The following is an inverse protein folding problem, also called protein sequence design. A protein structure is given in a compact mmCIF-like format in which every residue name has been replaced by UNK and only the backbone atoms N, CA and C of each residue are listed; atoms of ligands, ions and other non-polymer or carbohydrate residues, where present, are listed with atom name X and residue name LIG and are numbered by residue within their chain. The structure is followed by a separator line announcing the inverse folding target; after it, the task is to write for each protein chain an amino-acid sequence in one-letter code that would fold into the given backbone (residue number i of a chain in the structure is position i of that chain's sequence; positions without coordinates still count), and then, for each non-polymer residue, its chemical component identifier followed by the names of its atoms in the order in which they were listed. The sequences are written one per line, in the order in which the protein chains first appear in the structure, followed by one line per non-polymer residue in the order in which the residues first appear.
data_IF_842647094211
#
_entry.id   IF_842647094211
#
_cell.length_a   1.000
_cell.length_b   1.000
_cell.length_c   1.000
_cell.angle_alpha   90.00
_cell.angle_beta   90.00
_cell.angle_gamma   90.00
#
_symmetry.space_group_name_H-M   'P 1'
#
loop_
_entity.id
_entity.type
_entity.pdbx_description
1 polymer ?
#
# COMPACT_ATOMS: atom_id res chain seq x y z
N UNK A 1 11.53 -10.90 18.86
CA UNK A 1 10.92 -10.28 20.61
C UNK A 1 10.00 -10.58 21.07
N UNK A 2 9.05 -9.95 20.22
CA UNK A 2 7.17 -10.04 20.25
C UNK A 2 7.24 -11.35 21.17
N UNK A 3 7.00 -12.25 19.88
CA UNK A 3 6.57 -13.85 19.93
C UNK A 3 7.51 -14.14 21.13
N UNK A 4 8.64 -14.05 21.68
CA UNK A 4 9.59 -14.54 22.90
C UNK A 4 9.61 -13.08 24.10
N UNK A 5 7.92 -13.16 24.15
CA UNK A 5 7.84 -12.23 25.34
C UNK A 5 9.28 -11.00 25.63
N UNK A 6 10.14 -10.79 24.81
CA UNK A 6 10.94 -9.85 25.15
C UNK A 6 10.92 -8.26 25.04
N UNK A 7 9.63 -7.84 24.41
CA UNK A 7 8.85 -6.96 24.48
C UNK A 7 7.84 -7.14 24.37
N UNK A 8 6.47 -6.05 25.07
CA UNK A 8 5.01 -5.66 25.28
C UNK A 8 4.37 -5.25 24.16
N UNK A 9 4.48 -4.99 22.73
CA UNK A 9 4.70 -4.32 22.04
C UNK A 9 5.64 -4.03 20.85
N UNK A 10 5.22 -3.56 19.45
CA UNK A 10 6.25 -3.70 18.12
C UNK A 10 5.00 -3.10 17.27
N UNK A 11 5.81 -2.14 16.58
CA UNK A 11 5.22 -1.45 15.35
C UNK A 11 5.44 -2.18 14.01
N UNK A 12 4.20 -2.29 13.12
CA UNK A 12 4.44 -3.53 12.08
C UNK A 12 3.41 -3.03 10.85
N UNK A 13 3.96 -3.49 10.02
CA UNK A 13 2.82 -3.38 9.01
C UNK A 13 2.08 -4.59 9.02
N UNK A 14 0.67 -4.27 9.00
CA UNK A 14 -0.56 -5.36 9.34
C UNK A 14 0.04 -6.55 7.58
N UNK A 15 -0.46 -6.53 7.01
CA UNK A 15 -0.10 -7.16 6.02
C UNK A 15 1.07 -8.04 5.82
N UNK A 16 2.31 -7.85 6.46
CA UNK A 16 3.63 -7.94 6.78
C UNK A 16 3.80 -9.07 7.54
N UNK A 17 3.31 -8.38 8.65
CA UNK A 17 3.60 -9.49 10.34
C UNK A 17 2.63 -9.78 10.31
N UNK A 18 0.92 -9.85 10.21
CA UNK A 18 -0.37 -10.88 10.61
C UNK A 18 0.33 -12.15 9.50
N UNK A 19 0.16 -12.10 8.37
CA UNK A 19 0.54 -13.07 7.84
C UNK A 19 2.06 -13.88 8.23
N UNK A 20 3.21 -12.67 8.54
CA UNK A 20 3.93 -13.86 9.14
C UNK A 20 3.50 -14.83 10.40
N UNK A 21 3.21 -13.76 11.18
CA UNK A 21 2.51 -14.84 12.57
C UNK A 21 1.13 -15.60 12.13
N UNK A 22 0.49 -16.09 11.22
CA UNK A 22 -0.09 -17.21 10.58
C UNK A 22 1.24 -18.39 10.03
N UNK A 23 2.17 -17.58 8.96
CA UNK A 23 3.15 -18.27 8.36
C UNK A 23 4.02 -19.46 10.05
N UNK A 24 4.01 -19.13 11.25
CA UNK A 24 4.89 -19.59 11.92
C UNK A 24 3.75 -20.58 12.79
N UNK A 25 2.55 -20.64 12.06
CA UNK A 25 1.27 -21.45 13.37
C UNK A 25 0.75 -20.92 14.20
N UNK A 26 0.79 -19.47 14.59
CA UNK A 26 0.34 -18.83 15.26
C UNK A 26 -1.13 -18.39 14.85
N UNK A 27 -2.00 -17.71 16.07
CA UNK A 27 -3.58 -17.18 15.31
C UNK A 27 -3.15 -15.50 16.02
N UNK A 28 -3.25 -14.63 14.26
CA UNK A 28 -2.72 -13.32 15.24
C UNK A 28 -3.93 -12.54 15.62
N UNK A 29 -5.18 -12.96 15.39
CA UNK A 29 -6.09 -12.42 16.74
C UNK A 29 -6.66 -12.91 17.61
N UNK A 30 -5.91 -14.27 17.96
CA UNK A 30 -5.96 -14.49 19.62
C UNK A 30 -4.96 -14.58 20.58
N UNK A 31 -3.36 -14.13 19.46
CA UNK A 31 -2.32 -14.63 20.37
C UNK A 31 -2.50 -12.64 20.68
N UNK A 32 -2.94 -11.81 19.86
CA UNK A 32 -2.47 -10.65 19.54
C UNK A 32 -3.34 -9.03 19.53
N UNK A 33 -3.24 -8.28 20.58
CA UNK A 33 -4.27 -7.18 20.56
C UNK A 33 -3.73 -6.08 18.97
N UNK A 34 -4.18 -6.29 18.20
CA UNK A 34 -3.82 -4.89 17.10
C UNK A 34 -4.67 -3.78 17.30
N UNK A 35 -3.78 -2.19 17.03
CA UNK A 35 -4.54 -1.55 17.72
C UNK A 35 -3.75 -0.29 16.29
N UNK A 36 -4.75 -0.41 15.01
CA UNK A 36 -5.05 0.18 13.87
C UNK A 36 -4.45 2.22 13.99
N UNK A 37 -3.86 2.88 13.41
CA UNK A 37 -2.96 3.99 13.21
C UNK A 37 -4.53 5.16 12.95
N UNK A 38 -4.81 4.48 11.54
CA UNK A 38 -6.07 4.91 11.44
C UNK A 38 -7.32 4.99 12.29
N UNK A 39 -7.38 4.09 13.29
CA UNK A 39 -9.15 3.94 14.23
C UNK A 39 -8.50 4.93 15.09
N UNK A 40 -7.19 5.39 15.34
CA UNK A 40 -6.78 6.45 15.94
C UNK A 40 -6.62 7.70 15.72
N UNK A 41 -6.74 8.02 14.75
CA UNK A 41 -7.03 9.46 14.29
C UNK A 41 -5.82 9.53 13.16
N UNK A 42 -5.35 8.75 12.86
CA UNK A 42 -3.71 9.03 12.29
C UNK A 42 -3.96 8.49 10.84
N UNK A 43 -4.60 8.87 9.96
CA UNK A 43 -5.38 8.22 8.90
C UNK A 43 -4.84 9.03 7.37
N UNK A 44 -3.34 8.13 7.71
CA UNK A 44 -2.34 8.47 6.73
C UNK A 44 -2.19 8.08 5.50
N UNK A 45 -2.10 8.52 4.29
CA UNK A 45 -1.68 7.37 3.03
C UNK A 45 -0.63 6.82 3.41
N UNK A 46 -0.34 5.33 2.48
CA UNK A 46 0.93 4.39 2.52
C UNK A 46 2.16 4.65 1.85
N UNK A 47 1.79 3.82 1.12
CA UNK A 47 2.80 3.76 0.33
C UNK A 47 2.56 3.81 -1.14
N UNK A 48 3.52 4.96 -2.14
CA UNK A 48 3.24 4.96 -3.04
C UNK A 48 4.50 5.57 -3.68
N UNK A 49 4.17 5.65 -5.32
CA UNK A 49 5.19 5.33 -6.60
C UNK A 49 6.01 6.65 -6.56
N UNK A 50 7.14 6.68 -5.64
CA UNK A 50 7.91 7.92 -5.65
C UNK A 50 8.90 8.19 -6.94
N UNK A 51 9.07 8.91 -7.10
CA UNK A 51 10.37 9.42 -8.79
C UNK A 51 11.15 10.55 -8.13
N UNK A 52 12.53 10.76 -8.59
CA UNK A 52 13.01 11.62 -8.52
C UNK A 52 12.87 13.43 -9.08
N UNK A 53 12.85 14.46 -9.10
CA UNK A 53 12.45 15.30 -9.60
C UNK A 53 13.21 15.47 -11.28
N UNK A 54 14.81 14.71 -11.17
CA UNK A 54 15.36 14.48 -12.35
C UNK A 54 14.69 13.83 -13.41
N UNK A 55 14.22 12.71 -12.95
CA UNK A 55 13.36 11.24 -13.76
C UNK A 55 12.73 12.12 -13.99
N UNK A 56 11.82 12.85 -13.44
CA UNK A 56 10.14 13.63 -13.99
C UNK A 56 10.16 15.04 -14.96
N UNK A 57 11.41 15.27 -14.88
CA UNK A 57 11.87 16.62 -15.71
C UNK A 57 11.93 15.50 -16.95
N UNK A 58 13.02 15.07 -17.19
CA UNK A 58 13.91 14.18 -18.23
C UNK A 58 13.11 13.30 -18.86
N UNK A 59 12.20 12.67 -18.28
CA UNK A 59 11.13 11.50 -18.88
C UNK A 59 10.05 11.31 -18.53
N UNK A 60 9.42 12.12 -18.50
CA UNK A 60 8.12 12.12 -17.96
C UNK A 60 7.48 10.68 -18.74
N UNK A 61 7.10 10.77 -19.89
CA UNK A 61 6.96 9.61 -20.46
C UNK A 61 7.04 7.97 -19.99
N UNK A 62 8.64 7.98 -19.57
CA UNK A 62 9.10 6.38 -19.00
C UNK A 62 8.23 6.81 -17.75
N UNK A 63 8.00 7.76 -16.66
CA UNK A 63 7.31 7.52 -15.45
C UNK A 63 5.86 7.38 -15.57
N UNK A 64 5.04 8.12 -16.66
CA UNK A 64 3.68 7.54 -17.10
C UNK A 64 3.59 5.95 -17.71
N UNK A 65 4.77 5.40 -18.65
CA UNK A 65 4.70 4.14 -18.89
C UNK A 65 4.91 2.99 -17.55
N UNK A 66 5.39 3.20 -16.15
CA UNK A 66 5.55 2.81 -15.12
C UNK A 66 4.43 2.88 -14.42
N UNK A 67 3.48 4.05 -14.46
CA UNK A 67 2.30 4.05 -13.68
C UNK A 67 0.94 2.88 -14.22
N UNK A 68 1.38 3.51 -15.80
CA UNK A 68 0.45 2.12 -16.16
C UNK A 68 0.88 1.30 -16.48
N UNK A 69 1.96 0.56 -16.44
CA UNK A 69 2.37 -1.16 -16.13
C UNK A 69 1.91 -1.40 -14.63
N UNK A 70 1.78 -0.89 -13.55
CA UNK A 70 1.92 -1.05 -12.31
C UNK A 70 0.09 -1.19 -12.62
N UNK A 71 -0.77 -0.17 -13.15
CA UNK A 71 -2.13 -0.56 -12.67
C UNK A 71 -2.62 -1.52 -13.76
N UNK A 72 -1.61 -1.65 -14.92
CA UNK A 72 -2.14 -2.63 -16.04
C UNK A 72 -1.92 -4.42 -15.26
N UNK A 73 -1.01 -4.30 -14.24
CA UNK A 73 -0.59 -5.27 -13.57
C UNK A 73 -1.21 -5.56 -12.41
N UNK A 74 -1.59 -4.96 -12.08
CA UNK A 74 -3.07 -4.81 -10.68
C UNK A 74 -4.23 -5.67 -11.44
N UNK A 75 -5.04 -5.31 -12.70
CA UNK A 75 -5.55 -5.60 -13.54
C UNK A 75 -5.49 -7.14 -13.73
N UNK A 76 -4.58 -7.51 -13.82
CA UNK A 76 -3.98 -8.57 -14.14
C UNK A 76 -4.40 -9.62 -13.23
N UNK A 77 -3.85 -9.27 -11.94
CA UNK A 77 -3.71 -10.11 -10.39
C UNK A 77 -4.76 -10.20 -10.10
N UNK A 78 -6.01 -9.22 -10.18
CA UNK A 78 -7.41 -8.86 -9.75
C UNK A 78 -8.22 -9.75 -11.20
N UNK A 79 -7.75 -10.25 -12.03
CA UNK A 79 -8.40 -10.98 -12.94
C UNK A 79 -8.20 -12.56 -12.77
N UNK A 80 -6.82 -12.83 -12.28
CA UNK A 80 -5.90 -13.89 -11.94
C UNK A 80 -5.18 -13.59 -11.13
N UNK A 81 -5.98 -14.25 -9.78
CA UNK A 81 -4.60 -14.34 -8.89
C UNK A 81 -3.45 -15.20 -8.43
N UNK A 82 -3.53 -16.43 -9.21
CA UNK A 82 -3.49 -17.44 -8.96
C UNK A 82 -1.88 -17.34 -9.97
N UNK A 83 -2.14 -16.51 -11.20
CA UNK A 83 -1.18 -16.47 -11.88
C UNK A 83 -0.03 -15.48 -11.37
N UNK A 84 -0.27 -14.06 -10.46
CA UNK A 84 0.55 -13.17 -9.71
C UNK A 84 1.29 -14.41 -8.77
N UNK A 85 0.75 -15.11 -8.12
CA UNK A 85 1.43 -15.97 -6.69
C UNK A 85 2.35 -17.27 -7.49
N UNK A 86 1.96 -17.68 -8.72
CA UNK A 86 2.60 -18.48 -9.58
C UNK A 86 4.39 -17.69 -10.42
N UNK A 87 4.07 -15.93 -10.47
CA UNK A 87 5.15 -15.60 -10.74
C UNK A 87 5.95 -15.44 -9.79
N UNK A 88 5.32 -14.97 -8.69
CA UNK A 88 6.28 -14.50 -7.69
C UNK A 88 6.90 -15.71 -6.46
N UNK A 89 6.40 -17.03 -6.97
CA UNK A 89 6.60 -18.03 -6.27
C UNK A 89 8.42 -19.02 -7.16
N UNK A 90 8.10 -18.07 -8.79
CA UNK A 90 8.48 -18.62 -9.90
C UNK A 90 10.10 -17.73 -9.57
N UNK A 91 10.42 -16.50 -9.15
CA UNK A 91 11.21 -15.58 -9.13
C UNK A 91 11.88 -16.01 -7.86
N UNK A 92 10.77 -15.90 -6.40
CA UNK A 92 11.35 -16.02 -5.17
C UNK A 92 11.34 -17.73 -4.82
N UNK A 93 11.73 -18.39 -4.97
CA UNK A 93 11.70 -20.32 -4.98
C UNK A 93 11.50 -20.21 -3.16
N UNK A 94 11.96 -19.68 -2.44
CA UNK A 94 11.72 -19.95 -0.76
C UNK A 94 10.17 -19.07 -0.60
N UNK A 95 9.34 -18.63 -1.53
CA UNK A 95 8.30 -17.93 -0.84
C UNK A 95 7.35 -19.42 -0.64
N UNK A 96 6.20 -19.06 -0.06
CA UNK A 96 5.18 -20.24 0.35
C UNK A 96 4.06 -19.65 -0.26
N UNK A 97 3.57 -19.98 -1.48
CA UNK A 97 2.36 -19.69 -3.04
C UNK A 97 1.32 -19.87 -1.66
N UNK A 98 0.88 -20.79 -0.50
CA UNK A 98 -0.66 -20.20 0.04
C UNK A 98 -0.53 -19.73 1.09
N UNK A 99 0.67 -19.37 1.76
CA UNK A 99 1.08 -18.03 2.19
C UNK A 99 1.13 -16.76 1.65
N UNK A 100 1.46 -16.63 0.69
CA UNK A 100 1.14 -15.60 -0.38
C UNK A 100 0.15 -15.31 -1.00
N UNK A 101 -0.99 -16.19 -1.12
CA UNK A 101 -2.49 -16.00 -2.05
C UNK A 101 -3.11 -15.79 -0.22
N UNK A 102 -2.86 -16.14 0.57
CA UNK A 102 -2.83 -15.02 1.93
C UNK A 102 -2.79 -13.75 2.02
N UNK A 103 -1.67 -13.42 1.94
CA UNK A 103 -1.21 -12.50 1.78
C UNK A 103 -1.82 -11.06 1.06
N UNK A 104 -2.19 -11.88 -0.70
CA UNK A 104 -2.54 -11.04 -1.43
C UNK A 104 -4.53 -10.61 -1.17
N UNK A 105 -4.85 -11.51 -0.72
CA UNK A 105 -6.46 -11.68 -0.51
C UNK A 105 -6.30 -10.74 0.86
N UNK A 106 -5.65 -10.76 1.58
CA UNK A 106 -5.58 -10.12 2.73
C UNK A 106 -5.60 -8.56 2.96
N UNK A 107 -4.45 -8.22 1.62
CA UNK A 107 -3.94 -7.15 1.04
C UNK A 107 -4.85 -6.16 0.47
N UNK A 108 -5.70 -7.26 -0.41
CA UNK A 108 -7.35 -6.60 -0.96
C UNK A 108 -8.14 -6.59 -0.63
N UNK A 109 -8.94 -7.16 0.61
CA UNK A 109 -9.62 -7.12 1.46
C UNK A 109 -9.73 -5.91 2.25
N UNK A 110 -8.31 -5.58 2.87
CA UNK A 110 -7.81 -4.03 3.86
C UNK A 110 -6.72 -3.15 3.43
N UNK A 111 -6.63 -3.31 2.57
CA UNK A 111 -5.57 -1.77 2.17
C UNK A 111 -6.21 -1.85 0.95
N UNK A 112 -6.83 -2.43 -0.28
CA UNK A 112 -6.53 -1.91 -1.70
C UNK A 112 -8.33 -1.29 -1.65
N UNK A 113 -9.34 -2.70 -1.42
CA UNK A 113 -10.41 -2.14 -1.82
C UNK A 113 -11.03 -1.45 -0.54
N UNK A 114 -11.44 -0.14 -0.84
CA UNK A 114 -11.91 0.95 0.03
C UNK A 114 -12.91 1.58 -0.57
N UNK A 115 -14.07 2.32 0.03
CA UNK A 115 -14.97 3.12 -0.76
C UNK A 115 -13.76 4.37 -1.44
N UNK A 116 -13.36 4.79 -1.08
CA UNK A 116 -12.18 5.47 -1.72
C UNK A 116 -12.04 5.08 -3.39
N UNK A 117 -11.67 4.02 -2.94
CA UNK A 117 -10.97 3.07 -3.99
C UNK A 117 -11.94 2.52 -5.15
N UNK A 118 -13.02 2.28 -5.36
CA UNK A 118 -14.41 1.90 -5.56
C UNK A 118 -14.64 3.24 -6.22
N UNK A 119 -14.62 4.25 -5.51
CA UNK A 119 -15.51 5.79 -6.48
C UNK A 119 -14.35 6.22 -7.03
N UNK A 120 -12.95 6.22 -6.74
CA UNK A 120 -12.04 6.98 -7.54
C UNK A 120 -10.98 6.08 -8.08
N UNK A 121 -11.29 4.68 -8.17
CA UNK A 121 -10.29 4.15 -8.62
C UNK A 121 -8.72 3.57 -7.92
N UNK A 122 -8.48 2.37 -8.19
CA UNK A 122 -7.10 2.59 -7.41
C UNK A 122 -5.52 3.57 -7.45
N UNK A 123 -4.92 3.54 -6.62
CA UNK A 123 -3.88 4.75 -6.64
C UNK A 123 -4.79 6.14 -6.98
N UNK A 124 -5.77 6.55 -6.59
CA UNK A 124 -6.45 7.68 -6.58
C UNK A 124 -5.91 8.73 -5.21
N UNK A 125 -6.19 9.40 -4.58
CA UNK A 125 -5.98 10.24 -3.85
C UNK A 125 -7.29 11.26 -3.33
N UNK A 126 -8.07 11.13 -2.08
CA UNK A 126 -8.60 12.41 -1.91
C UNK A 126 -7.91 13.61 -1.19
N UNK A 127 -8.22 14.59 -1.94
CA UNK A 127 -7.78 15.82 -1.74
C UNK A 127 -7.84 16.09 -0.16
N UNK A 128 -9.06 16.11 0.61
CA UNK A 128 -9.27 16.68 1.76
C UNK A 128 -8.02 15.72 3.02
N UNK A 129 -8.06 14.79 2.14
CA UNK A 129 -7.39 13.14 3.14
C UNK A 129 -5.76 13.91 2.77
N UNK A 130 -5.62 14.25 1.86
CA UNK A 130 -4.24 14.28 1.34
C UNK A 130 -3.61 15.80 1.83
N UNK A 131 -4.59 16.52 2.56
CA UNK A 131 -4.37 18.02 2.92
C UNK A 131 -4.17 17.66 4.50
N UNK A 132 -4.73 16.97 5.13
CA UNK A 132 -5.35 16.44 6.84
C UNK A 132 -4.00 15.65 6.63
N UNK A 133 -3.24 14.56 6.06
CA UNK A 133 -1.85 14.14 6.20
C UNK A 133 -1.00 14.78 5.91
N UNK A 134 -0.82 15.91 5.05
CA UNK A 134 0.57 17.00 5.04
C UNK A 134 0.82 17.73 6.49
N UNK A 135 -0.66 17.89 6.97
CA UNK A 135 -0.73 19.17 7.92
C UNK A 135 0.21 18.33 9.21
N UNK A 136 -0.69 16.87 9.57
CA UNK A 136 -0.08 15.93 10.42
C UNK A 136 1.27 15.70 10.02
N UNK A 137 1.87 15.19 9.19
CA UNK A 137 3.06 15.25 9.10
C UNK A 137 3.89 16.37 9.68
N UNK A 138 3.71 17.45 8.71
CA UNK A 138 4.59 18.83 9.23
C UNK A 138 4.56 19.01 10.69
N UNK A 139 3.33 18.69 11.28
CA UNK A 139 3.28 19.28 12.76
C UNK A 139 4.55 18.02 13.71
N UNK A 140 4.08 16.62 13.65
CA UNK A 140 4.81 15.50 14.15
C UNK A 140 6.29 15.56 13.58
N UNK A 141 6.66 16.47 12.64
CA UNK A 141 8.30 16.22 12.01
C UNK A 141 8.88 18.10 12.16
N UNK A 142 7.97 18.73 12.45
CA UNK A 142 7.95 20.26 12.96
C UNK A 142 9.04 20.82 11.64
N UNK A 143 8.29 20.60 10.33
CA UNK A 143 8.73 20.62 8.78
C UNK A 143 8.48 21.90 8.75
N UNK A 144 9.62 22.57 8.29
CA UNK A 144 10.08 24.27 8.01
C UNK A 144 8.93 24.78 6.60
N UNK A 145 7.95 23.99 6.07
CA UNK A 145 6.71 24.10 5.03
C UNK A 145 5.94 24.00 5.12
N UNK A 146 4.83 23.79 4.20
CA UNK A 146 3.74 23.47 4.01
C UNK A 146 3.77 23.15 2.46
N UNK A 147 4.29 22.01 1.99
CA UNK A 147 3.40 21.15 0.42
C UNK A 147 2.65 21.62 0.19
N UNK A 148 2.33 22.22 -1.33
CA UNK A 148 1.12 22.15 -1.68
C UNK A 148 0.54 20.37 -2.39
N UNK A 149 -0.59 20.39 -2.08
CA UNK A 149 -1.14 18.93 -2.27
C UNK A 149 -0.98 18.64 -3.63
N UNK A 150 -0.45 19.03 -4.72
CA UNK A 150 0.17 18.92 -5.84
C UNK A 150 1.71 19.10 -6.41
N UNK A 151 2.36 19.23 -5.32
CA UNK A 151 3.76 18.76 -4.75
C UNK A 151 3.81 17.92 -4.55
N UNK A 152 2.93 16.91 -3.49
CA UNK A 152 2.98 15.78 -2.99
C UNK A 152 2.44 14.79 -3.83
N UNK A 153 1.46 14.82 -4.64
CA UNK A 153 0.71 13.88 -5.32
C UNK A 153 0.60 14.31 -6.83
N UNK A 154 1.19 13.92 -7.94
CA UNK A 154 0.29 14.50 -9.11
C UNK A 154 -0.45 13.15 -9.73
N UNK A 155 -1.73 13.63 -9.61
CA UNK A 155 -2.25 12.44 -10.54
C UNK A 155 -2.64 12.83 -11.92
N UNK A 156 -1.76 13.46 -12.32
CA UNK A 156 -1.84 13.78 -13.87
C UNK A 156 -1.31 12.51 -14.81
N UNK A 157 -0.46 11.26 -13.76
CA UNK A 157 0.65 10.29 -14.24
C UNK A 157 -0.11 9.19 -14.05
N UNK A 158 -1.86 9.35 -13.65
CA UNK A 158 -2.55 7.96 -13.50
C UNK A 158 -3.42 7.58 -14.90
N UNK A 159 -3.65 5.86 -14.67
CA UNK A 159 -3.83 6.13 -16.09
C UNK A 159 -5.59 6.28 -16.30
N UNK A 160 -6.56 6.29 -16.94
CA UNK A 160 -7.47 6.46 -17.08
C UNK A 160 -8.86 5.37 -15.82
N UNK A 161 -9.54 5.72 -15.24
CA UNK A 161 -10.30 5.29 -14.29
C UNK A 161 -10.36 3.74 -14.75
N UNK A 162 -11.16 3.64 -16.06
CA UNK A 162 -11.58 2.10 -16.34
C UNK A 162 -10.50 1.46 -16.13
N UNK A 163 -8.97 1.73 -16.26
CA UNK A 163 -7.89 0.90 -15.84
C UNK A 163 -7.46 0.87 -14.54
N UNK A 164 -8.30 1.59 -13.54
CA UNK A 164 -7.80 1.21 -12.38
C UNK A 164 -9.30 0.86 -11.33
N UNK A 165 -10.26 0.70 -12.16
CA UNK A 165 -11.43 -0.13 -11.36
C UNK A 165 -11.75 -1.58 -11.54
N UNK A 166 -12.44 -1.75 -10.40
CA UNK A 166 -12.06 -3.64 -10.46
C UNK A 166 -13.83 -3.53 -9.63
#
# INVERSE_FOLDING_TARGET
MLIQDQVSASLVFNVTSYLNIIGIGMDPDKDFTWYPYGASGLDIYSNGVMVSPKLLKEKPEAVKGLVNAIAKAMADVLANPQEGIDIITATEPLSNGELEMKRLQFALDNLIFSDESKANGIGAVDAERLARSITTIKELYDLPGTPAAEDVFDASFLPPMAMRSF
#
